data_IF_355187150996
#
_entry.id   IF_355187150996
#
_cell.length_a   1.000
_cell.length_b   1.000
_cell.length_c   1.000
_cell.angle_alpha   90.00
_cell.angle_beta   90.00
_cell.angle_gamma   90.00
#
_symmetry.space_group_name_H-M   'P 1'
#
loop_
_entity.id
_entity.type
_entity.pdbx_description
1 polymer ?
#
# COMPACT_ATOMS: atom_id res chain seq x y z
N UNK A 1 44.84 34.42 -65.08
CA UNK A 1 43.81 34.47 -65.38
C UNK A 1 43.57 33.21 -65.10
N UNK A 2 42.49 33.20 -63.89
CA UNK A 2 42.04 32.25 -63.26
C UNK A 2 40.63 31.38 -64.00
N UNK A 3 40.99 30.17 -64.41
CA UNK A 3 39.39 29.13 -64.55
C UNK A 3 40.16 28.35 -64.05
N UNK A 4 39.71 27.87 -62.88
CA UNK A 4 39.96 26.21 -62.25
C UNK A 4 38.51 26.19 -61.60
N UNK A 5 37.67 24.77 -62.16
CA UNK A 5 36.13 24.68 -61.76
C UNK A 5 36.08 23.91 -60.21
N UNK A 6 35.26 24.75 -59.63
CA UNK A 6 34.83 24.23 -58.09
C UNK A 6 33.35 23.74 -58.70
N UNK A 7 33.48 22.21 -58.52
CA UNK A 7 32.74 21.59 -57.92
C UNK A 7 32.22 21.93 -57.00
N UNK A 8 30.72 22.46 -56.99
CA UNK A 8 30.10 22.60 -55.54
C UNK A 8 29.35 21.14 -55.47
N UNK A 9 29.92 20.72 -54.09
CA UNK A 9 29.57 19.37 -53.10
C UNK A 9 27.82 19.37 -53.68
N UNK A 10 27.24 18.90 -54.31
CA UNK A 10 25.22 18.81 -54.30
C UNK A 10 25.15 17.14 -53.83
N UNK A 11 25.65 17.05 -52.52
CA UNK A 11 25.60 15.53 -51.73
C UNK A 11 25.02 16.26 -50.20
N UNK A 12 24.67 17.30 -50.06
CA UNK A 12 24.18 17.17 -48.20
C UNK A 12 22.49 16.38 -48.39
N UNK A 13 22.91 15.50 -47.22
CA UNK A 13 21.01 15.23 -46.97
C UNK A 13 19.81 14.96 -47.03
N UNK A 14 19.56 13.84 -47.96
CA UNK A 14 18.31 13.47 -48.72
C UNK A 14 17.68 12.59 -47.58
N UNK A 15 18.41 12.45 -46.29
CA UNK A 15 17.50 11.22 -44.96
C UNK A 15 16.94 12.62 -44.26
N UNK A 16 16.43 13.52 -44.43
CA UNK A 16 15.35 14.09 -43.45
C UNK A 16 14.33 13.73 -44.25
N UNK A 17 13.32 13.07 -43.27
CA UNK A 17 11.62 13.08 -43.04
C UNK A 17 11.14 14.21 -43.47
N UNK A 18 10.42 14.02 -44.56
CA UNK A 18 9.57 15.10 -44.81
C UNK A 18 8.26 15.28 -43.83
N UNK A 19 7.96 16.83 -43.63
CA UNK A 19 6.52 16.43 -42.78
C UNK A 19 5.50 15.52 -42.72
N UNK A 20 5.37 15.36 -44.00
CA UNK A 20 4.10 14.66 -44.94
C UNK A 20 4.53 13.10 -44.50
N UNK A 21 6.04 12.51 -44.60
CA UNK A 21 6.50 11.33 -44.45
C UNK A 21 6.48 11.18 -42.64
N UNK A 22 6.56 12.14 -42.14
CA UNK A 22 6.39 12.07 -40.37
C UNK A 22 4.61 11.81 -39.83
N UNK A 23 4.03 12.23 -40.37
CA UNK A 23 2.94 11.90 -40.79
C UNK A 23 2.25 10.34 -40.67
N UNK A 24 2.00 10.01 -41.71
CA UNK A 24 2.65 8.41 -42.19
C UNK A 24 3.50 7.64 -41.02
N UNK A 25 4.68 7.84 -40.75
CA UNK A 25 5.91 7.20 -39.76
C UNK A 25 4.92 6.95 -38.46
N UNK A 26 4.88 8.50 -37.64
CA UNK A 26 3.57 8.15 -36.28
C UNK A 26 2.51 7.24 -36.75
N UNK A 27 1.73 6.77 -37.79
CA UNK A 27 0.50 6.03 -37.27
C UNK A 27 1.43 4.63 -37.64
N UNK A 28 2.42 4.58 -38.65
CA UNK A 28 3.19 3.19 -38.45
C UNK A 28 3.32 2.60 -36.86
N UNK A 29 4.19 3.51 -35.87
CA UNK A 29 4.69 3.47 -34.83
C UNK A 29 3.45 2.98 -33.97
N UNK A 30 2.37 4.03 -34.07
CA UNK A 30 1.32 3.73 -33.71
C UNK A 30 0.30 2.37 -33.74
N UNK A 31 0.52 2.11 -34.41
CA UNK A 31 -0.27 0.81 -35.14
C UNK A 31 0.98 -0.33 -34.62
N UNK A 32 2.03 -0.56 -34.37
CA UNK A 32 2.93 -1.26 -33.62
C UNK A 32 2.69 -1.07 -32.13
N UNK A 33 2.44 -0.21 -31.95
CA UNK A 33 2.41 -0.19 -30.16
C UNK A 33 1.01 -1.08 -29.99
N UNK A 34 -0.38 -0.76 -30.51
CA UNK A 34 -1.46 -1.21 -30.17
C UNK A 34 -1.17 -3.03 -30.57
N UNK A 35 -0.55 -2.97 -31.93
CA UNK A 35 -0.62 -4.73 -32.04
C UNK A 35 0.00 -5.45 -30.76
N UNK A 36 1.26 -5.23 -30.51
CA UNK A 36 1.80 -5.64 -28.98
C UNK A 36 1.36 -5.19 -28.06
N UNK A 37 0.53 -4.17 -27.25
CA UNK A 37 0.11 -3.94 -26.23
C UNK A 37 -1.29 -4.01 -26.28
N UNK A 38 -2.20 -3.99 -27.40
CA UNK A 38 -3.64 -3.98 -27.24
C UNK A 38 -4.48 -2.54 -26.43
N UNK A 39 -5.41 -2.93 -26.12
CA UNK A 39 -6.64 -1.77 -25.75
C UNK A 39 -6.57 -1.53 -23.92
N UNK A 40 -6.75 -3.42 -23.58
CA UNK A 40 -6.98 -3.34 -22.08
C UNK A 40 -5.89 -4.06 -21.07
N UNK A 41 -4.53 -3.57 -21.45
CA UNK A 41 -3.60 -4.17 -21.22
C UNK A 41 -3.31 -3.46 -19.72
N UNK A 42 -3.99 -1.68 -19.29
CA UNK A 42 -3.41 -2.13 -17.54
C UNK A 42 -4.12 -2.90 -16.48
N UNK A 43 -5.65 -2.94 -17.31
CA UNK A 43 -6.43 -4.27 -16.39
C UNK A 43 -5.78 -5.96 -16.20
N UNK A 44 -5.13 -6.30 -17.34
CA UNK A 44 -4.62 -7.46 -17.71
C UNK A 44 -2.97 -7.33 -16.47
N UNK A 45 -2.38 -6.81 -17.11
CA UNK A 45 -1.08 -6.54 -16.32
C UNK A 45 -0.99 -6.20 -14.61
N UNK A 46 -1.97 -5.19 -14.30
CA UNK A 46 -2.63 -5.24 -12.79
C UNK A 46 -2.99 -6.59 -12.34
N UNK A 47 -3.53 -7.03 -13.20
CA UNK A 47 -4.22 -8.52 -12.38
C UNK A 47 -3.14 -9.23 -12.37
N UNK A 48 -2.35 -9.71 -13.39
CA UNK A 48 -1.38 -11.10 -13.63
C UNK A 48 -0.12 -10.17 -12.71
N UNK A 49 0.36 -8.62 -12.86
CA UNK A 49 1.30 -8.75 -11.35
C UNK A 49 0.66 -9.42 -9.65
N UNK A 50 -0.57 -9.01 -9.50
CA UNK A 50 -1.29 -9.42 -8.68
C UNK A 50 -1.12 -10.86 -8.15
N UNK A 51 -1.36 -11.15 -8.95
CA UNK A 51 -1.45 -13.10 -8.79
C UNK A 51 0.09 -13.39 -8.52
N UNK A 52 0.81 -12.98 -9.55
CA UNK A 52 2.23 -13.42 -9.58
C UNK A 52 3.18 -12.85 -8.21
N UNK A 53 2.92 -11.81 -7.95
CA UNK A 53 3.63 -11.09 -6.68
C UNK A 53 3.24 -11.07 -5.37
N UNK A 54 1.82 -9.97 -6.00
CA UNK A 54 1.28 -9.52 -4.69
C UNK A 54 0.71 -10.76 -3.78
N UNK A 55 -0.14 -11.54 -4.53
CA UNK A 55 -0.49 -12.55 -3.25
C UNK A 55 0.38 -13.08 -2.15
N UNK A 56 1.78 -13.53 -3.25
CA UNK A 56 2.22 -14.42 -2.32
C UNK A 56 3.53 -13.47 -1.11
N UNK A 57 3.72 -12.34 -1.37
CA UNK A 57 4.17 -11.19 -0.56
C UNK A 57 2.82 -11.02 0.77
N UNK A 58 1.63 -10.65 0.51
CA UNK A 58 0.54 -10.98 1.37
C UNK A 58 1.05 -12.30 2.40
N UNK A 59 1.12 -13.54 2.17
CA UNK A 59 1.23 -14.60 2.64
C UNK A 59 2.29 -14.46 3.57
N UNK A 60 3.72 -14.23 2.60
CA UNK A 60 4.71 -13.98 3.69
C UNK A 60 4.68 -12.92 4.57
N UNK A 61 4.28 -11.73 3.94
CA UNK A 61 4.08 -10.60 5.26
C UNK A 61 3.10 -11.02 6.44
N UNK A 62 2.80 -12.09 6.11
CA UNK A 62 1.69 -12.52 7.22
C UNK A 62 2.32 -13.42 8.55
N UNK A 63 2.37 -12.73 9.94
CA UNK A 63 3.41 -13.24 10.93
C UNK A 63 2.84 -14.55 11.34
N UNK A 64 3.70 -15.49 11.66
CA UNK A 64 3.20 -16.16 12.27
C UNK A 64 2.04 -17.12 13.36
N UNK A 65 0.74 -17.34 12.91
CA UNK A 65 0.04 -17.93 13.88
C UNK A 65 0.50 -18.62 15.50
N UNK A 66 1.00 -17.98 16.60
CA UNK A 66 0.93 -18.62 17.30
C UNK A 66 -0.64 -18.97 18.51
N UNK A 67 -0.56 -20.06 18.70
CA UNK A 67 -1.08 -20.33 19.91
C UNK A 67 -0.86 -21.12 21.03
N UNK A 68 -1.16 -20.97 22.07
CA UNK A 68 -0.72 -21.88 23.57
C UNK A 68 -2.21 -22.48 24.15
N UNK A 69 -2.44 -22.98 24.57
CA UNK A 69 -3.20 -23.79 25.36
C UNK A 69 -3.31 -23.44 26.78
N UNK A 70 -4.33 -22.67 27.41
CA UNK A 70 -4.14 -22.17 28.82
C UNK A 70 -3.77 -23.36 29.57
N UNK A 71 -2.69 -22.91 30.88
CA UNK A 71 -2.77 -24.04 32.18
C UNK A 71 -4.06 -24.07 32.82
N UNK A 72 -3.82 -25.53 32.41
CA UNK A 72 -5.59 -26.41 33.59
C UNK A 72 -4.53 -26.77 35.10
N UNK A 73 -4.96 -25.66 35.89
CA UNK A 73 -4.54 -26.00 37.09
C UNK A 73 -5.22 -27.15 37.41
N UNK A 74 -5.08 -28.61 37.57
CA UNK A 74 -5.52 -29.76 38.43
C UNK A 74 -4.71 -30.57 38.82
N UNK A 75 -4.35 -30.11 39.68
CA UNK A 75 -2.86 -31.20 40.98
C UNK A 75 -1.74 -30.39 40.49
N UNK A 76 -0.87 -31.42 41.44
CA UNK A 76 0.59 -30.91 41.81
C UNK A 76 1.60 -30.83 40.70
N UNK A 77 0.82 -31.39 39.58
CA UNK A 77 2.16 -31.61 37.86
C UNK A 77 1.48 -30.22 37.37
N UNK A 78 2.58 -29.53 37.01
CA UNK A 78 2.82 -28.89 35.99
C UNK A 78 3.01 -29.42 35.04
N UNK A 79 1.93 -29.48 34.20
CA UNK A 79 1.62 -29.73 32.55
C UNK A 79 1.88 -28.61 31.54
N UNK A 80 3.50 -28.71 30.74
CA UNK A 80 3.82 -27.75 30.45
C UNK A 80 2.84 -27.54 29.00
N UNK A 81 1.95 -26.41 28.47
CA UNK A 81 0.81 -26.64 27.50
C UNK A 81 1.84 -26.62 26.64
N UNK A 82 1.14 -27.39 25.52
CA UNK A 82 2.15 -27.17 23.56
C UNK A 82 1.77 -26.17 23.11
N UNK A 83 2.80 -25.51 22.75
CA UNK A 83 2.71 -24.16 21.96
C UNK A 83 2.76 -24.46 20.44
N UNK A 84 1.71 -24.37 19.33
CA UNK A 84 1.66 -24.87 18.01
C UNK A 84 1.89 -23.45 17.48
N UNK A 85 2.86 -23.50 16.44
CA UNK A 85 3.32 -22.36 15.71
C UNK A 85 2.84 -22.80 14.04
N UNK A 86 1.59 -21.79 13.37
CA UNK A 86 1.06 -21.99 12.30
C UNK A 86 2.31 -21.05 11.25
N UNK A 87 2.58 -21.40 9.92
CA UNK A 87 3.53 -20.58 8.98
C UNK A 87 2.69 -21.35 7.52
N UNK A 88 2.61 -20.23 7.24
CA UNK A 88 2.29 -20.23 5.82
C UNK A 88 3.16 -19.61 4.90
N UNK A 89 3.91 -20.41 3.54
CA UNK A 89 4.87 -20.44 2.78
C UNK A 89 4.82 -20.30 1.35
N UNK A 90 4.76 -20.66 0.65
CA UNK A 90 4.82 -20.66 -0.92
C UNK A 90 2.74 -21.16 -1.32
N UNK A 91 2.58 -20.50 -2.17
CA UNK A 91 1.14 -20.20 -2.81
C UNK A 91 1.00 -20.93 -4.30
N UNK A 92 0.36 -21.54 -4.45
CA UNK A 92 0.16 -22.30 -5.77
C UNK A 92 -1.69 -21.98 -5.84
N UNK A 93 -1.48 -20.82 -7.47
CA UNK A 93 -2.65 -21.16 -8.08
C UNK A 93 -2.69 -22.26 -9.21
N UNK A 94 -3.85 -23.13 -9.61
CA UNK A 94 -3.99 -23.52 -10.57
C UNK A 94 -4.82 -22.87 -12.01
N UNK A 95 -5.27 -23.46 -12.98
CA UNK A 95 -5.68 -23.04 -13.88
C UNK A 95 -7.26 -23.35 -13.27
N UNK A 96 -8.26 -22.43 -14.53
CA UNK A 96 -10.02 -22.44 -13.74
C UNK A 96 -9.75 -23.69 -13.62
N UNK A 97 -10.56 -24.38 -12.54
CA UNK A 97 -11.54 -25.72 -12.51
C UNK A 97 -13.05 -25.70 -11.95
N UNK A 98 -13.54 -26.74 -12.53
CA UNK A 98 -14.84 -27.00 -11.85
C UNK A 98 -14.92 -28.53 -11.51
N UNK A 99 -15.92 -28.31 -9.85
CA UNK A 99 -16.05 -29.92 -9.11
C UNK A 99 -17.14 -30.09 -10.11
N UNK A 100 -17.72 -31.20 -10.69
CA UNK A 100 -18.94 -31.42 -11.05
C UNK A 100 -19.67 -32.60 -9.77
N UNK A 101 -21.01 -32.73 -9.65
CA UNK A 101 -21.70 -33.61 -8.93
C UNK A 101 -21.24 -35.05 -8.48
N UNK A 102 -20.53 -35.13 -9.16
CA UNK A 102 -19.58 -36.41 -9.24
C UNK A 102 -17.76 -36.87 -8.32
N UNK A 103 -17.26 -35.08 -8.58
CA UNK A 103 -16.88 -35.21 -7.61
C UNK A 103 -15.13 -35.07 -8.72
N UNK A 104 -15.64 -35.02 -9.73
CA UNK A 104 -14.24 -35.31 -10.64
C UNK A 104 -14.09 -33.77 -11.24
N UNK A 105 -12.49 -33.47 -10.83
CA UNK A 105 -12.21 -31.85 -11.70
C UNK A 105 -12.63 -31.51 -13.04
N UNK A 106 -12.74 -30.56 -13.74
CA UNK A 106 -12.94 -30.77 -15.18
C UNK A 106 -12.60 -29.18 -15.39
N UNK A 107 -11.53 -29.14 -16.49
CA UNK A 107 -11.16 -27.61 -16.93
C UNK A 107 -12.11 -26.77 -17.22
N UNK A 108 -12.57 -25.57 -16.29
CA UNK A 108 -13.71 -24.67 -16.75
C UNK A 108 -13.40 -23.74 -17.98
N UNK A 109 -14.14 -23.47 -19.14
CA UNK A 109 -13.83 -22.58 -20.22
C UNK A 109 -15.00 -21.40 -19.59
N UNK A 110 -14.72 -20.61 -20.23
CA UNK A 110 -15.24 -19.22 -19.94
C UNK A 110 -17.29 -18.91 -20.37
N UNK A 111 -17.15 -19.59 -21.71
CA UNK A 111 -18.22 -19.42 -22.27
C UNK A 111 -19.28 -20.52 -21.13
N UNK A 112 -18.65 -21.63 -21.00
CA UNK A 112 -19.09 -22.54 -20.01
C UNK A 112 -19.76 -21.75 -18.86
N UNK A 113 -18.78 -21.10 -18.04
CA UNK A 113 -19.00 -20.69 -16.63
C UNK A 113 -20.18 -19.47 -17.31
N UNK A 114 -20.51 -18.91 -18.08
CA UNK A 114 -21.70 -17.91 -18.45
C UNK A 114 -22.76 -18.39 -18.53
N UNK A 115 -23.14 -19.62 -19.08
CA UNK A 115 -24.14 -20.45 -19.57
C UNK A 115 -24.65 -20.85 -18.94
N UNK A 116 -23.95 -21.79 -17.30
CA UNK A 116 -24.47 -22.44 -16.42
C UNK A 116 -24.50 -21.53 -15.17
N UNK A 117 -24.33 -20.22 -15.02
CA UNK A 117 -24.19 -19.22 -14.23
C UNK A 117 -23.26 -19.81 -13.43
N UNK A 118 -22.32 -19.81 -13.65
CA UNK A 118 -20.89 -20.60 -12.54
C UNK A 118 -20.07 -19.26 -12.75
N UNK A 119 -19.01 -19.38 -11.13
CA UNK A 119 -17.80 -18.15 -10.84
C UNK A 119 -16.41 -18.49 -11.89
N UNK A 120 -16.15 -18.23 -12.88
CA UNK A 120 -14.89 -18.39 -13.60
C UNK A 120 -13.72 -18.34 -12.54
N UNK A 121 -13.41 -19.10 -11.69
CA UNK A 121 -12.26 -19.19 -10.62
C UNK A 121 -10.73 -20.21 -10.50
N UNK A 122 -10.18 -19.65 -10.44
CA UNK A 122 -8.87 -20.85 -9.73
C UNK A 122 -9.08 -21.23 -8.19
N UNK A 123 -8.74 -22.56 -8.02
CA UNK A 123 -8.13 -22.95 -6.88
C UNK A 123 -6.92 -22.70 -6.32
N UNK A 124 -6.78 -22.15 -5.22
CA UNK A 124 -5.60 -21.70 -4.52
C UNK A 124 -4.86 -22.75 -3.74
N UNK A 125 -3.87 -22.75 -3.61
CA UNK A 125 -3.56 -23.42 -2.62
C UNK A 125 -2.03 -23.42 -1.86
N UNK A 126 -1.74 -23.87 -0.59
CA UNK A 126 -0.47 -23.13 0.36
C UNK A 126 -0.22 -24.23 1.01
N UNK A 127 1.40 -24.24 0.87
CA UNK A 127 2.22 -25.01 1.54
C UNK A 127 1.79 -24.62 3.40
N UNK A 128 1.99 -25.08 4.00
CA UNK A 128 1.82 -25.39 5.73
C UNK A 128 2.91 -25.82 6.65
N UNK A 129 3.82 -25.01 7.42
CA UNK A 129 4.52 -25.28 8.06
C UNK A 129 4.01 -25.20 9.54
N UNK A 130 3.79 -26.35 10.34
CA UNK A 130 3.29 -26.39 11.40
C UNK A 130 4.42 -27.04 12.49
N UNK A 131 4.66 -26.17 13.44
CA UNK A 131 5.65 -26.83 14.29
C UNK A 131 4.87 -26.61 16.13
N UNK A 132 5.22 -27.88 16.76
CA UNK A 132 4.12 -28.01 18.31
C UNK A 132 5.87 -28.24 18.82
N UNK A 133 5.28 -27.32 19.81
CA UNK A 133 6.45 -27.29 21.02
C UNK A 133 5.96 -27.61 22.41
N UNK A 134 6.42 -28.79 23.25
CA UNK A 134 6.29 -29.66 24.05
C UNK A 134 7.27 -29.97 24.60
N UNK A 135 7.55 -29.30 26.26
CA UNK A 135 8.31 -29.96 26.68
C UNK A 135 10.04 -30.00 25.95
N UNK A 136 10.26 -29.22 25.23
CA UNK A 136 11.93 -28.98 24.64
C UNK A 136 11.57 -29.60 23.46
N UNK A 137 10.37 -30.52 23.34
CA UNK A 137 10.59 -31.24 22.04
C UNK A 137 9.52 -30.16 20.83
N UNK A 138 10.67 -30.51 19.46
CA UNK A 138 10.20 -29.14 18.72
C UNK A 138 9.67 -30.65 17.63
N UNK A 139 8.18 -30.63 17.51
CA UNK A 139 7.78 -31.26 15.76
C UNK A 139 7.46 -30.59 14.99
N UNK A 140 8.01 -30.45 13.69
CA UNK A 140 7.83 -29.35 12.51
C UNK A 140 7.05 -30.97 11.76
N UNK A 141 5.62 -30.42 11.28
CA UNK A 141 5.35 -30.76 9.97
C UNK A 141 4.76 -29.63 8.81
N UNK A 142 4.81 -30.47 7.58
CA UNK A 142 5.06 -29.99 6.54
C UNK A 142 3.56 -30.31 5.53
N UNK A 143 2.80 -29.31 5.52
CA UNK A 143 1.69 -30.06 5.08
C UNK A 143 1.91 -29.32 3.42
N UNK A 144 1.99 -29.87 1.96
CA UNK A 144 2.21 -29.59 1.04
C UNK A 144 0.51 -29.09 0.76
N UNK A 145 0.49 -28.14 -0.32
CA UNK A 145 -0.37 -28.03 -1.47
C UNK A 145 -2.21 -28.03 -0.56
N UNK A 146 -2.02 -27.15 0.22
CA UNK A 146 -3.50 -27.66 1.31
C UNK A 146 -3.98 -26.37 0.49
N UNK A 147 -5.83 -26.78 0.23
CA UNK A 147 -6.51 -25.95 -0.42
C UNK A 147 -6.98 -24.76 0.91
N UNK A 148 -7.03 -23.75 0.12
CA UNK A 148 -7.22 -22.50 0.63
C UNK A 148 -8.51 -21.94 0.66
N UNK A 149 -8.91 -21.80 -0.72
CA UNK A 149 -10.18 -21.46 -1.81
C UNK A 149 -9.85 -21.40 -3.23
N UNK A 150 -10.87 -20.00 -3.53
CA UNK A 150 -10.79 -19.78 -5.12
C UNK A 150 -10.53 -18.58 -5.44
N UNK A 151 -10.04 -18.08 -6.38
CA UNK A 151 -9.94 -16.64 -6.87
C UNK A 151 -10.28 -16.87 -8.37
N UNK A 152 -11.40 -15.59 -8.44
CA UNK A 152 -11.76 -15.36 -9.84
C UNK A 152 -10.64 -14.93 -10.66
N UNK A 153 -10.51 -15.59 -11.61
CA UNK A 153 -9.59 -15.16 -13.22
C UNK A 153 -10.03 -14.63 -13.80
N UNK A 154 -9.36 -13.14 -14.19
CA UNK A 154 -9.88 -12.48 -15.28
C UNK A 154 -9.72 -13.14 -16.44
N UNK A 155 -10.29 -12.62 -17.67
CA UNK A 155 -10.47 -13.74 -19.25
C UNK A 155 -9.31 -12.74 -19.36
N UNK A 156 -8.63 -14.05 -20.82
CA UNK A 156 -7.83 -13.31 -21.07
C UNK A 156 -5.83 -13.19 -20.49
N UNK A 157 -5.99 -13.28 -19.18
CA UNK A 157 -5.04 -12.94 -18.39
C UNK A 157 -3.81 -14.11 -18.38
N UNK A 158 -2.78 -14.02 -17.95
CA UNK A 158 -1.90 -15.45 -17.94
C UNK A 158 -2.09 -16.72 -17.15
N UNK A 159 -3.20 -16.43 -16.37
CA UNK A 159 -4.03 -17.47 -15.58
C UNK A 159 -5.31 -18.16 -15.95
N UNK A 160 -5.62 -16.89 -17.17
CA UNK A 160 -6.94 -17.78 -17.78
C UNK A 160 -6.09 -18.96 -18.67
N UNK A 161 -8.01 -19.97 -19.14
CA UNK A 161 -7.71 -21.24 -19.90
C UNK A 161 -7.31 -20.33 -21.51
N UNK A 162 -7.99 -19.56 -21.99
CA UNK A 162 -7.79 -18.67 -23.26
C UNK A 162 -6.55 -17.61 -23.77
N UNK A 163 -5.60 -17.95 -22.72
CA UNK A 163 -4.40 -17.34 -22.53
C UNK A 163 -3.24 -17.74 -24.00
N UNK A 164 -3.12 -16.86 -24.47
CA UNK A 164 -2.05 -17.67 -25.74
C UNK A 164 -2.78 -18.57 -26.80
N UNK A 165 -3.81 -18.74 -26.70
CA UNK A 165 -4.73 -19.51 -28.10
C UNK A 165 -4.84 -18.41 -29.00
N UNK A 166 -4.68 -19.71 -30.48
CA UNK A 166 -4.80 -18.75 -31.62
C UNK A 166 -6.60 -18.44 -32.17
N UNK A 167 -6.68 -17.48 -32.76
CA UNK A 167 -8.27 -17.33 -33.37
C UNK A 167 -8.99 -18.22 -33.73
N UNK A 168 -8.57 -19.83 -34.23
CA UNK A 168 -9.01 -20.87 -34.65
C UNK A 168 -9.17 -21.00 -33.60
N UNK A 169 -8.50 -21.69 -32.52
CA UNK A 169 -8.96 -22.03 -31.46
C UNK A 169 -10.03 -21.79 -30.44
N UNK A 170 -10.13 -20.55 -30.27
CA UNK A 170 -10.84 -19.58 -30.01
C UNK A 170 -12.04 -19.96 -30.52
N UNK A 171 -12.38 -19.42 -31.59
CA UNK A 171 -13.64 -19.91 -32.48
C UNK A 171 -14.18 -21.24 -32.15
N UNK A 172 -13.08 -22.23 -32.08
CA UNK A 172 -13.67 -23.50 -32.06
C UNK A 172 -14.34 -23.63 -30.95
N UNK A 173 -14.18 -22.84 -29.75
CA UNK A 173 -14.05 -22.76 -28.13
C UNK A 173 -15.82 -22.32 -27.99
N UNK A 174 -16.08 -21.27 -29.11
CA UNK A 174 -17.16 -20.69 -29.16
C UNK A 174 -17.31 -19.46 -28.77
N UNK A 175 -15.76 -18.84 -28.12
CA UNK A 175 -15.11 -17.61 -27.96
C UNK A 175 -14.97 -15.99 -29.56
N UNK A 176 -15.12 -15.37 -28.96
CA UNK A 176 -14.46 -13.94 -30.04
C UNK A 176 -13.45 -14.09 -29.67
N UNK A 177 -12.68 -14.24 -31.23
CA UNK A 177 -10.86 -13.51 -31.04
C UNK A 177 -10.72 -11.85 -31.05
N UNK A 178 -12.14 -11.30 -30.86
CA UNK A 178 -11.85 -9.62 -31.03
C UNK A 178 -12.44 -9.37 -29.92
N UNK A 179 -12.80 -10.52 -28.59
CA UNK A 179 -13.23 -10.34 -27.33
C UNK A 179 -11.86 -9.68 -26.59
N UNK A 180 -11.33 -8.47 -25.82
CA UNK A 180 -10.69 -8.16 -25.81
C UNK A 180 -9.75 -8.68 -24.03
N UNK A 181 -10.78 -9.01 -23.36
CA UNK A 181 -10.95 -9.74 -22.28
C UNK A 181 -10.85 -8.34 -21.32
N UNK A 182 -9.89 -8.68 -19.93
CA UNK A 182 -9.99 -7.50 -19.11
C UNK A 182 -10.77 -7.63 -18.01
N UNK A 183 -12.04 -8.57 -18.21
CA UNK A 183 -13.22 -8.67 -17.01
C UNK A 183 -13.28 -9.62 -16.11
N UNK A 184 -14.59 -10.33 -15.49
CA UNK A 184 -14.62 -11.45 -14.50
C UNK A 184 -15.61 -11.87 -14.94
N UNK A 185 -16.19 -13.43 -14.59
CA UNK A 185 -17.00 -13.99 -14.94
C UNK A 185 -17.58 -14.38 -13.49
N UNK A 186 -18.76 -14.03 -12.69
CA UNK A 186 -19.19 -14.60 -11.04
C UNK A 186 -20.60 -14.70 -11.82
N UNK A 187 -20.89 -15.83 -11.53
CA UNK A 187 -22.29 -16.67 -11.12
C UNK A 187 -23.07 -16.07 -12.49
N UNK A 188 -21.91 -16.02 -14.09
CA UNK A 188 -22.78 -15.86 -15.13
C UNK A 188 -22.76 -14.96 -15.52
N UNK A 189 -22.77 -13.55 -14.76
CA UNK A 189 -22.11 -12.36 -14.98
C UNK A 189 -21.21 -12.05 -15.59
N UNK A 190 -20.90 -11.06 -16.34
CA UNK A 190 -19.47 -10.08 -17.04
C UNK A 190 -19.23 -8.97 -16.08
N UNK A 191 -18.76 -9.09 -14.92
CA UNK A 191 -18.11 -7.80 -13.95
C UNK A 191 -16.84 -7.34 -14.31
N UNK A 192 -16.77 -6.09 -14.25
CA UNK A 192 -15.21 -5.25 -14.39
C UNK A 192 -15.14 -4.64 -13.09
N UNK A 193 -13.49 -3.82 -12.96
CA UNK A 193 -13.14 -3.11 -11.91
C UNK A 193 -13.03 -2.24 -12.79
N UNK A 194 -13.81 -0.82 -12.13
CA UNK A 194 -13.39 0.37 -12.51
C UNK A 194 -11.82 1.00 -11.91
N UNK A 195 -11.13 1.68 -12.27
CA UNK A 195 -10.38 2.42 -11.88
C UNK A 195 -10.82 3.78 -10.83
N UNK A 196 -10.08 3.47 -9.70
CA UNK A 196 -10.24 4.37 -8.63
C UNK A 196 -9.25 5.44 -8.77
N UNK A 197 -9.56 6.99 -8.77
CA UNK A 197 -8.50 7.93 -8.95
C UNK A 197 -8.10 7.87 -7.48
N UNK A 198 -7.32 8.60 -6.75
CA UNK A 198 -6.92 8.87 -5.63
C UNK A 198 -5.66 9.64 -5.14
N UNK A 199 -5.63 10.41 -4.39
CA UNK A 199 -4.24 11.72 -4.28
C UNK A 199 -3.03 10.59 -3.74
N UNK A 200 -2.61 10.79 -4.68
CA UNK A 200 -0.46 10.13 -4.34
C UNK A 200 -0.27 9.93 -2.96
N UNK A 201 -0.28 8.73 -2.31
CA UNK A 201 0.76 8.81 -1.31
C UNK A 201 2.40 9.23 -0.89
N UNK A 202 2.77 9.17 0.21
CA UNK A 202 4.17 9.20 0.00
C UNK A 202 4.49 10.88 -0.05
N UNK A 203 3.70 11.94 -0.42
CA UNK A 203 3.79 13.09 -0.51
C UNK A 203 3.09 13.96 0.53
N UNK A 204 3.80 15.44 0.94
CA UNK A 204 3.17 16.51 1.68
C UNK A 204 2.21 17.49 1.09
N UNK A 205 0.98 17.70 1.60
CA UNK A 205 0.43 18.17 0.45
C UNK A 205 -0.09 19.70 1.98
N UNK A 206 -0.21 20.55 1.18
CA UNK A 206 -0.40 22.28 2.12
C UNK A 206 -1.14 22.64 1.61
N UNK A 207 -2.44 23.00 2.62
CA UNK A 207 -3.31 23.48 1.81
C UNK A 207 -3.68 24.97 2.70
N UNK A 208 -3.83 26.12 2.45
CA UNK A 208 -4.99 27.21 2.82
C UNK A 208 -5.79 27.00 3.30
N UNK A 209 -6.40 27.07 4.54
CA UNK A 209 -7.78 27.04 4.52
C UNK A 209 -8.28 28.80 4.85
N UNK A 210 -9.84 29.28 4.45
CA UNK A 210 -10.25 30.65 4.31
C UNK A 210 -10.67 30.54 5.60
N UNK A 211 -11.38 29.55 6.59
CA UNK A 211 -12.39 29.61 7.74
C UNK A 211 -11.94 28.37 8.41
N UNK A 212 -12.17 28.88 10.02
CA UNK A 212 -12.08 27.45 10.13
C UNK A 212 -10.95 27.67 11.50
N UNK A 213 -10.55 26.81 12.43
CA UNK A 213 -9.51 26.79 13.34
C UNK A 213 -8.22 26.64 13.05
N UNK A 214 -7.96 26.27 11.76
CA UNK A 214 -6.51 26.34 11.13
C UNK A 214 -6.49 27.47 10.26
N UNK A 215 -5.28 28.04 9.81
CA UNK A 215 -4.39 28.84 9.10
C UNK A 215 -4.30 27.90 7.51
N UNK A 216 -3.37 27.33 7.83
CA UNK A 216 -2.72 25.85 6.84
C UNK A 216 -3.14 24.58 7.22
N UNK A 217 -3.62 23.92 6.79
CA UNK A 217 -3.25 22.62 6.93
C UNK A 217 -2.91 21.18 6.03
N UNK A 218 -1.66 20.57 6.70
CA UNK A 218 -0.78 19.74 6.07
C UNK A 218 -0.97 18.41 6.68
N UNK A 219 -1.26 17.65 5.11
CA UNK A 219 -1.64 16.26 5.68
C UNK A 219 -0.46 15.63 4.58
N UNK A 220 0.17 14.41 5.45
CA UNK A 220 1.06 13.59 4.96
C UNK A 220 0.08 11.90 4.62
N UNK A 221 -0.16 11.27 3.63
CA UNK A 221 -0.49 9.57 3.22
C UNK A 221 0.42 8.89 3.33
N UNK A 222 0.94 8.37 4.79
CA UNK A 222 2.35 7.47 4.63
C UNK A 222 1.75 6.30 3.87
N UNK A 223 2.05 5.06 2.83
CA UNK A 223 1.85 4.20 2.37
C UNK A 223 3.16 3.44 2.81
N UNK A 224 3.51 2.16 3.43
CA UNK A 224 4.71 1.42 3.11
C UNK A 224 4.49 0.68 1.51
N UNK A 225 5.59 0.89 0.37
CA UNK A 225 5.63 0.43 -0.35
C UNK A 225 5.35 -1.42 -0.45
N UNK A 226 4.72 -1.86 -1.55
CA UNK A 226 4.41 -3.56 -1.75
C UNK A 226 4.15 -3.84 -0.03
N UNK A 227 3.18 -3.05 0.95
CA UNK A 227 2.73 -3.74 2.02
C UNK A 227 1.28 -3.89 2.13
N UNK A 228 0.56 -4.86 2.90
CA UNK A 228 -0.93 -5.05 2.91
C UNK A 228 -1.17 -3.72 3.71
N UNK A 229 -0.45 -3.21 4.55
CA UNK A 229 -0.77 -2.71 5.74
C UNK A 229 -1.35 -0.72 4.86
N UNK A 230 -2.41 -0.84 6.02
CA UNK A 230 -3.50 0.08 5.18
C UNK A 230 -2.27 2.03 5.24
N UNK A 231 -2.93 2.67 4.58
CA UNK A 231 -2.52 4.10 4.34
C UNK A 231 -2.50 4.66 5.90
N UNK A 232 -1.20 5.12 6.36
CA UNK A 232 -1.13 6.31 7.67
C UNK A 232 -1.19 7.65 7.17
N UNK A 233 -2.13 8.31 8.27
CA UNK A 233 -2.36 9.88 7.87
C UNK A 233 -1.89 10.60 9.16
N UNK A 234 -1.31 11.28 8.95
CA UNK A 234 -0.38 12.55 9.60
C UNK A 234 -0.97 13.84 9.45
N UNK A 235 -1.47 14.08 10.45
CA UNK A 235 -1.65 16.19 10.25
C UNK A 235 -0.59 16.84 11.04
N UNK A 236 -0.02 17.96 9.90
CA UNK A 236 0.17 19.19 10.75
C UNK A 236 -0.22 20.40 10.31
N UNK A 237 -0.64 20.94 11.62
CA UNK A 237 -1.61 22.10 11.08
C UNK A 237 -1.27 23.30 11.77
N UNK A 238 -1.32 24.35 11.31
CA UNK A 238 -1.08 25.63 11.99
C UNK A 238 -2.69 26.13 12.39
N UNK A 239 -2.24 26.81 13.84
CA UNK A 239 -4.12 27.01 13.86
C UNK A 239 -4.11 29.20 13.72
N UNK A 240 -4.77 29.05 13.14
CA UNK A 240 -5.48 30.45 13.17
C UNK A 240 -4.99 31.43 13.93
N UNK A 241 -4.66 32.78 13.78
CA UNK A 241 -4.22 33.86 15.01
C UNK A 241 -5.49 34.20 15.99
N UNK A 242 -5.63 33.72 17.09
CA UNK A 242 -6.60 34.09 17.90
C UNK A 242 -7.74 32.64 17.89
N UNK A 243 -7.37 32.06 18.71
CA UNK A 243 -8.13 30.34 18.85
C UNK A 243 -9.72 30.75 18.39
N UNK A 244 -10.45 29.53 17.96
CA UNK A 244 -11.77 29.55 16.89
C UNK A 244 -13.17 29.61 18.28
N UNK A 245 -12.35 30.71 18.86
CA UNK A 245 -13.96 30.87 20.32
C UNK A 245 -13.46 32.35 20.71
N UNK A 246 -13.75 33.13 20.47
CA UNK A 246 -14.21 34.58 21.11
C UNK A 246 -13.61 34.88 22.31
N UNK A 247 -12.21 34.17 22.47
CA UNK A 247 -11.73 34.38 24.03
C UNK A 247 -10.67 35.14 23.06
N UNK A 248 -9.64 36.33 22.78
CA UNK A 248 -8.16 36.49 22.12
C UNK A 248 -7.73 36.06 23.50
N UNK A 249 -6.92 34.99 23.03
CA UNK A 249 -5.32 34.37 24.36
C UNK A 249 -4.59 34.85 23.66
N UNK A 250 -3.71 35.57 24.48
CA UNK A 250 -2.29 36.76 23.98
C UNK A 250 -1.53 35.34 23.10
N UNK A 251 -2.07 34.38 22.74
CA UNK A 251 -0.73 33.12 22.19
C UNK A 251 -0.80 33.16 20.96
N UNK A 252 0.59 32.81 20.39
CA UNK A 252 0.63 33.24 18.88
C UNK A 252 0.51 31.95 18.24
N UNK A 253 0.39 31.83 16.85
CA UNK A 253 0.13 30.69 16.05
C UNK A 253 1.19 29.87 16.36
N UNK A 254 0.12 28.72 16.78
CA UNK A 254 0.79 27.26 17.66
C UNK A 254 0.25 26.41 16.23
N UNK A 255 1.65 25.17 16.25
CA UNK A 255 1.69 24.31 15.01
C UNK A 255 2.15 22.89 15.95
N UNK A 256 0.38 22.29 15.82
CA UNK A 256 0.09 21.21 16.07
C UNK A 256 -0.10 19.70 15.22
N UNK A 257 0.40 18.63 15.66
CA UNK A 257 0.14 17.37 14.90
C UNK A 257 -0.93 16.92 15.43
N UNK A 258 -1.50 15.98 14.34
CA UNK A 258 -2.58 14.93 14.69
C UNK A 258 -1.84 13.57 14.13
N UNK A 259 -1.65 12.93 15.34
CA UNK A 259 -1.11 11.21 14.67
C UNK A 259 -1.87 10.46 14.32
N UNK A 260 -1.76 9.55 13.44
CA UNK A 260 -2.33 7.91 13.57
C UNK A 260 -2.98 7.57 14.42
N UNK A 261 -4.09 7.24 15.18
CA UNK A 261 -4.38 6.90 16.09
C UNK A 261 -4.73 6.87 16.95
N UNK A 262 -4.39 8.72 17.10
CA UNK A 262 -4.55 9.49 18.78
C UNK A 262 -5.59 10.91 17.66
N UNK A 263 -6.79 11.18 18.54
CA UNK A 263 -7.79 11.86 18.26
C UNK A 263 -7.65 13.29 18.98
N UNK A 264 -6.79 12.93 19.70
CA UNK A 264 -5.99 14.75 20.33
C UNK A 264 -5.32 15.40 19.30
N UNK A 265 -5.24 16.88 19.54
CA UNK A 265 -4.41 17.35 18.72
C UNK A 265 -3.18 17.64 19.85
N UNK A 266 -1.91 17.46 19.03
CA UNK A 266 -0.72 17.52 20.18
C UNK A 266 0.16 18.28 19.40
N UNK A 267 0.58 19.12 20.56
CA UNK A 267 2.00 20.35 19.89
C UNK A 267 3.09 19.89 19.27
N UNK A 268 3.42 20.17 17.86
CA UNK A 268 4.55 19.37 17.75
C UNK A 268 5.66 19.32 18.33
N UNK A 269 6.01 19.99 19.05
CA UNK A 269 7.52 19.92 19.73
C UNK A 269 7.51 18.99 20.92
N UNK A 270 6.08 18.67 20.93
CA UNK A 270 6.37 17.44 22.18
C UNK A 270 6.01 16.11 21.20
N UNK A 271 6.03 16.12 19.61
CA UNK A 271 6.47 15.16 18.99
C UNK A 271 7.86 14.85 19.14
N UNK A 272 8.40 15.93 18.77
CA UNK A 272 9.91 15.60 18.63
C UNK A 272 10.40 15.23 19.86
N UNK A 273 10.18 15.56 21.06
CA UNK A 273 10.22 14.90 22.43
C UNK A 273 10.31 13.82 22.28
N UNK A 274 9.09 13.46 22.61
CA UNK A 274 8.66 12.10 22.61
C UNK A 274 9.55 10.99 21.38
N UNK A 275 9.91 11.47 20.19
CA UNK A 275 11.13 10.57 19.41
C UNK A 275 12.22 10.75 19.71
N UNK A 276 12.98 11.76 21.01
CA UNK A 276 14.43 11.76 21.51
C UNK A 276 15.05 13.40 21.54
N UNK A 277 14.29 13.99 20.82
CA UNK A 277 15.22 15.06 21.01
C UNK A 277 14.62 16.17 22.08
N UNK A 278 15.44 15.94 22.73
CA UNK A 278 15.32 17.10 23.97
C UNK A 278 15.71 18.98 24.05
N UNK A 279 16.91 18.76 23.27
CA UNK A 279 17.38 19.91 22.81
C UNK A 279 16.37 21.06 22.32
N UNK A 280 16.01 22.04 22.26
CA UNK A 280 15.21 22.47 21.67
C UNK A 280 16.13 23.51 20.82
N UNK A 281 17.62 23.71 20.68
CA UNK A 281 18.58 24.00 19.58
C UNK A 281 18.47 22.63 18.15
N UNK A 282 18.03 21.36 18.87
CA UNK A 282 17.99 19.81 18.04
C UNK A 282 16.68 20.33 17.38
N UNK A 283 15.64 20.43 17.83
CA UNK A 283 14.60 20.41 17.26
C UNK A 283 14.31 20.83 16.05
N UNK A 284 14.92 22.51 16.35
CA UNK A 284 14.42 24.03 15.28
C UNK A 284 15.60 23.67 14.19
N UNK A 285 16.86 22.73 14.32
CA UNK A 285 17.83 22.25 13.21
C UNK A 285 17.30 20.92 12.42
N UNK A 286 16.08 20.69 13.24
CA UNK A 286 15.31 19.60 12.12
C UNK A 286 13.96 20.29 11.06
N UNK A 287 14.03 21.56 11.51
CA UNK A 287 12.50 22.18 11.23
C UNK A 287 13.19 23.53 10.38
N UNK A 288 14.20 24.18 10.60
CA UNK A 288 14.68 25.44 10.00
C UNK A 288 16.30 25.16 9.67
N UNK A 289 17.05 25.17 8.44
CA UNK A 289 17.29 24.53 7.83
C UNK A 289 19.05 25.83 8.10
N UNK A 290 17.96 27.25 7.71
CA UNK A 290 19.08 28.45 8.13
C UNK A 290 18.35 28.98 9.43
N UNK A 291 19.26 29.13 10.38
CA UNK A 291 19.26 30.19 11.46
C UNK A 291 19.14 31.42 11.69
N UNK A 292 19.72 31.93 10.09
CA UNK A 292 19.99 33.39 10.13
C UNK A 292 18.55 34.03 9.86
N UNK A 293 17.80 33.25 9.27
CA UNK A 293 16.27 33.82 9.37
C UNK A 293 15.39 34.04 10.47
N UNK A 294 15.21 35.06 11.35
CA UNK A 294 14.61 35.70 12.09
C UNK A 294 13.02 35.19 11.96
N UNK A 295 12.19 35.60 10.31
CA UNK A 295 10.69 34.96 10.44
C UNK A 295 10.93 33.96 11.02
N UNK A 296 11.36 32.86 10.25
CA UNK A 296 10.88 31.67 10.72
C UNK A 296 10.92 31.37 11.95
N UNK A 297 12.35 31.86 12.70
CA UNK A 297 12.30 31.99 13.70
C UNK A 297 11.56 32.34 15.41
N UNK A 298 10.87 33.37 14.73
CA UNK A 298 9.77 34.16 15.38
C UNK A 298 8.39 33.42 15.00
N UNK A 299 8.23 32.82 13.75
CA UNK A 299 7.01 31.99 14.08
C UNK A 299 6.81 30.98 14.53
N UNK A 300 7.83 29.91 14.84
CA UNK A 300 8.05 28.93 15.45
C UNK A 300 8.11 28.97 17.31
N UNK A 301 8.73 29.89 17.70
CA UNK A 301 8.35 30.18 18.99
C UNK A 301 7.52 30.16 19.78
N UNK A 302 6.13 31.08 19.41
CA UNK A 302 5.02 30.01 19.98
C UNK A 302 4.53 28.93 20.34
N UNK A 303 5.17 27.97 19.69
CA UNK A 303 4.90 26.74 19.79
C UNK A 303 5.91 25.94 20.44
N UNK A 304 7.14 26.34 20.53
CA UNK A 304 7.98 25.90 21.79
C UNK A 304 7.71 26.32 23.30
N UNK A 305 6.94 27.70 23.26
CA UNK A 305 7.12 27.79 24.57
C UNK A 305 5.77 27.27 25.38
N UNK A 306 4.90 27.31 24.76
CA UNK A 306 4.05 25.75 24.64
C UNK A 306 4.16 24.23 25.52
N UNK A 307 4.93 23.91 24.57
CA UNK A 307 5.41 22.78 24.75
C UNK A 307 6.72 22.99 25.82
N UNK A 308 7.30 23.71 26.86
CA UNK A 308 8.44 24.18 27.62
C UNK A 308 7.81 23.36 28.84
N UNK A 309 6.66 22.95 29.14
CA UNK A 309 6.39 22.18 30.27
C UNK A 309 6.68 20.57 29.93
N UNK A 310 7.01 20.30 29.02
CA UNK A 310 7.63 19.07 28.92
C UNK A 310 9.07 18.96 28.42
N UNK A 311 10.06 18.47 29.09
CA UNK A 311 11.33 18.45 28.70
C UNK A 311 11.78 17.32 28.54
N UNK A 312 11.16 15.90 28.87
CA UNK A 312 11.97 14.63 28.91
C UNK A 312 10.86 13.51 27.98
N UNK A 313 11.45 12.95 27.65
CA UNK A 313 11.19 12.00 26.68
C UNK A 313 9.75 10.50 27.21
N UNK A 314 10.17 10.29 28.28
CA UNK A 314 9.19 9.77 28.96
C UNK A 314 7.97 10.39 29.20
N UNK A 315 8.08 11.75 29.61
CA UNK A 315 7.16 12.36 30.25
C UNK A 315 5.78 12.37 28.78
N UNK A 316 6.96 13.07 27.69
CA UNK A 316 6.36 13.51 26.47
C UNK A 316 5.28 12.21 25.85
N UNK A 317 5.92 10.96 25.81
CA UNK A 317 5.18 9.18 26.00
C UNK A 317 4.01 9.21 26.73
N UNK A 318 4.05 9.56 27.44
CA UNK A 318 3.24 9.43 28.38
C UNK A 318 1.99 10.32 28.16
N UNK A 319 1.87 11.83 27.76
CA UNK A 319 1.22 12.63 27.25
C UNK A 319 0.80 12.70 25.99
N UNK A 320 1.31 11.89 25.02
CA UNK A 320 0.97 11.00 23.87
C UNK A 320 -0.20 9.89 23.95
N UNK A 321 0.70 9.04 24.90
CA UNK A 321 -0.53 7.67 25.08
C UNK A 321 -1.66 7.87 26.22
N UNK A 322 -1.62 8.94 27.12
CA UNK A 322 -3.09 9.21 27.75
C UNK A 322 -3.91 9.83 27.10
N UNK A 323 -3.75 10.47 25.86
CA UNK A 323 -4.60 11.17 25.04
C UNK A 323 -5.26 9.84 23.32
N UNK A 324 -4.40 8.91 23.70
CA UNK A 324 -4.91 7.79 22.57
C UNK A 324 -5.37 6.46 23.91
N UNK A 325 -5.03 5.99 24.48
CA UNK A 325 -5.13 5.00 25.56
C UNK A 325 -6.71 5.63 26.20
N UNK A 326 -7.47 4.08 26.14
CA UNK A 326 -8.52 4.44 27.65
C UNK A 326 -8.02 4.92 28.96
N UNK A 327 -9.02 5.19 29.33
CA UNK A 327 -9.14 5.43 31.16
C UNK A 327 -8.39 4.61 31.48
N UNK A 328 -7.78 4.55 32.50
CA UNK A 328 -7.63 3.23 33.67
C UNK A 328 -6.01 2.64 33.02
N UNK A 329 -5.47 3.06 32.23
CA UNK A 329 -4.31 2.38 31.84
C UNK A 329 -2.73 2.70 32.42
N UNK A 330 -2.34 2.09 33.06
CA UNK A 330 -1.36 2.52 33.67
C UNK A 330 -0.40 3.18 32.87
N UNK A 331 1.32 3.78 33.63
CA UNK A 331 1.48 5.39 33.04
C UNK A 331 2.79 4.26 32.00
N UNK A 332 3.50 2.67 32.49
CA UNK A 332 4.31 2.15 31.78
C UNK A 332 3.60 1.83 29.92
N UNK A 333 2.03 1.32 30.45
CA UNK A 333 1.72 0.71 29.55
C UNK A 333 1.30 2.45 28.46
N UNK A 334 1.19 2.87 28.55
CA UNK A 334 0.59 4.28 27.71
C UNK A 334 2.06 4.77 27.10
N UNK A 335 3.05 4.91 27.81
CA UNK A 335 4.30 5.14 27.17
C UNK A 335 4.62 3.90 26.09
N UNK A 336 4.42 2.95 26.68
CA UNK A 336 4.60 1.46 25.12
C UNK A 336 3.95 1.72 24.34
N UNK A 337 2.57 2.31 24.53
CA UNK A 337 1.68 2.25 23.26
C UNK A 337 1.90 3.32 22.58
N UNK A 338 2.91 4.66 23.16
CA UNK A 338 2.91 5.95 22.32
C UNK A 338 4.07 5.29 21.70
N UNK A 339 5.32 4.66 22.18
CA UNK A 339 6.23 3.96 21.59
C UNK A 339 5.94 3.81 20.57
N UNK A 340 5.45 2.64 20.60
CA UNK A 340 4.48 1.28 19.18
C UNK A 340 4.04 2.22 18.36
N UNK A 341 2.84 3.57 18.11
CA UNK A 341 2.43 4.47 17.17
C UNK A 341 3.64 4.96 16.68
N UNK A 342 4.35 5.63 17.31
CA UNK A 342 5.90 6.52 16.76
C UNK A 342 6.77 5.72 15.80
N UNK A 343 6.63 4.63 16.42
CA UNK A 343 7.64 3.79 15.30
C UNK A 343 7.42 3.09 14.25
N UNK A 344 5.59 2.24 14.73
CA UNK A 344 4.99 1.78 13.59
C UNK A 344 4.23 2.23 12.52
N UNK A 345 3.63 3.19 12.86
CA UNK A 345 2.53 3.85 12.53
C UNK A 345 2.53 5.37 12.12
N UNK A 346 3.53 6.06 12.72
CA UNK A 346 3.64 7.36 12.22
C UNK A 346 4.97 7.29 10.87
N UNK A 347 4.47 7.92 9.77
CA UNK A 347 5.86 7.73 8.45
C UNK A 347 5.90 6.51 7.80
N UNK A 348 5.47 5.55 8.16
CA UNK A 348 5.83 3.98 8.28
C UNK A 348 6.62 3.66 7.16
N UNK A 349 6.45 4.51 5.87
CA UNK A 349 7.62 4.81 4.58
C UNK A 349 8.76 4.84 4.28
N UNK A 350 9.25 6.12 5.79
CA UNK A 350 10.27 6.05 6.23
C UNK A 350 10.89 5.22 7.26
#
# INVERSE_FOLDING_TARGET
MYDEDVMEDASENSDEITSEQWQEACWVVISAYFDEKGLVRQQLDSFDEFVQMNVQRIVEDSPPVELQSENQHLGADMENPAKFSLKFNQIYLSKPTHWEKDGAPMPMMPNEARLRNLTYASPLYVDITKVVTRDESINEKIYEKVFVGKVPVMLRSSYCMLSNMTDRDLTELNECPLDPGGYFVINGSEKVLIAQEKMATNTVYVFSMKDGKYAFKTECRSCLENSSRPTSTMWVNMLTRGGGGGKKTAMGQRIIGILPYIKQEIPIMIVFRALGFVSDRDILGHIIYDFDDPEMMEMVKPSLDEAFVIQEQNVALNFIGARGAKPGVTREQRIKYAREILQKELLPHV
#
